data_IF_367558201538
#
_entry.id   IF_367558201538
#
_cell.length_a   1.000
_cell.length_b   1.000
_cell.length_c   1.000
_cell.angle_alpha   90.00
_cell.angle_beta   90.00
_cell.angle_gamma   90.00
#
_symmetry.space_group_name_H-M   'P 1'
#
loop_
_entity.id
_entity.type
_entity.pdbx_description
1 polymer ?
#
# COMPACT_ATOMS: atom_id res chain seq x y z
N UNK A 1 -2.24 21.78 23.35
CA UNK A 1 -2.78 20.10 22.71
C UNK A 1 -4.04 19.46 23.08
N UNK A 2 -3.69 19.66 24.81
CA UNK A 2 -5.08 18.84 25.39
C UNK A 2 -6.45 19.51 25.05
N UNK A 3 -6.62 20.98 24.98
CA UNK A 3 -7.81 21.75 24.62
C UNK A 3 -8.28 21.58 23.22
N UNK A 4 -7.23 21.43 21.96
CA UNK A 4 -7.62 21.45 20.88
C UNK A 4 -8.11 20.14 20.55
N UNK A 5 -7.33 18.87 20.92
CA UNK A 5 -8.46 17.84 21.00
C UNK A 5 -9.53 17.61 21.64
N UNK A 6 -9.86 18.22 22.90
CA UNK A 6 -11.41 18.40 23.36
C UNK A 6 -11.94 18.70 22.71
N UNK A 7 -11.97 20.09 22.10
CA UNK A 7 -12.84 20.78 21.02
C UNK A 7 -13.16 20.31 19.99
N UNK A 8 -12.09 19.20 19.31
CA UNK A 8 -12.57 18.28 18.35
C UNK A 8 -13.21 16.64 18.24
N UNK A 9 -13.41 17.02 19.71
CA UNK A 9 -13.73 15.04 20.06
C UNK A 9 -12.93 13.96 19.93
N UNK A 10 -11.42 14.36 19.75
CA UNK A 10 -10.35 13.53 19.56
C UNK A 10 -10.16 12.88 20.21
N UNK A 11 -10.00 11.03 20.69
CA UNK A 11 -9.55 10.51 21.87
C UNK A 11 -8.02 11.04 21.84
N UNK A 12 -7.20 11.43 22.52
CA UNK A 12 -5.43 11.40 22.60
C UNK A 12 -4.60 10.15 22.17
N UNK A 13 -5.05 8.65 22.08
CA UNK A 13 -4.84 7.64 21.91
C UNK A 13 -4.90 7.83 20.05
N UNK A 14 -6.12 8.14 19.48
CA UNK A 14 -6.07 8.55 17.87
C UNK A 14 -5.02 9.60 17.87
N UNK A 15 -5.09 10.57 18.17
CA UNK A 15 -3.95 11.82 17.76
C UNK A 15 -3.16 10.91 17.66
N UNK A 16 -2.13 10.49 19.04
CA UNK A 16 -0.55 10.23 19.07
C UNK A 16 -0.89 8.83 17.95
N UNK A 17 -1.63 8.10 17.43
CA UNK A 17 -1.63 6.94 16.86
C UNK A 17 -1.28 7.54 15.04
N UNK A 18 -2.19 8.76 14.97
CA UNK A 18 -1.92 10.03 13.78
C UNK A 18 -0.74 10.37 13.43
N UNK A 19 -0.51 10.70 14.81
CA UNK A 19 1.01 11.12 14.91
C UNK A 19 2.62 10.82 14.35
N UNK A 20 2.41 9.63 15.40
CA UNK A 20 3.34 8.28 15.07
C UNK A 20 2.84 7.66 13.72
N UNK A 21 1.89 7.70 12.92
CA UNK A 21 1.75 7.05 11.88
C UNK A 21 2.44 8.10 10.63
N UNK A 22 1.87 9.22 10.85
CA UNK A 22 2.45 10.16 9.84
C UNK A 22 3.99 10.53 10.04
N UNK A 23 4.42 9.88 8.81
CA UNK A 23 6.11 10.57 8.72
C UNK A 23 7.16 9.08 8.53
N UNK A 24 5.84 7.83 9.15
CA UNK A 24 6.86 6.57 8.58
C UNK A 24 6.85 6.32 7.45
N UNK A 25 8.29 5.87 7.16
CA UNK A 25 8.64 5.30 5.54
C UNK A 25 7.60 4.50 5.15
N UNK A 26 7.22 4.38 4.02
CA UNK A 26 6.12 3.56 3.55
C UNK A 26 6.84 2.26 3.42
N UNK A 27 6.65 1.19 4.57
CA UNK A 27 7.18 -0.38 4.68
C UNK A 27 6.67 -1.06 3.36
N UNK A 28 5.93 -0.77 2.33
CA UNK A 28 5.29 -0.97 0.81
C UNK A 28 5.93 -0.90 -0.14
N UNK A 29 6.84 0.29 0.27
CA UNK A 29 7.66 1.05 -1.12
C UNK A 29 8.56 0.22 -2.07
N UNK A 30 9.42 -0.48 -1.35
CA UNK A 30 10.50 -1.51 -2.81
C UNK A 30 9.64 -2.22 -3.64
N UNK A 31 8.12 -3.34 -2.62
CA UNK A 31 7.37 -4.12 -3.18
C UNK A 31 6.62 -3.15 -4.25
N UNK A 32 6.21 -1.86 -4.05
CA UNK A 32 5.48 -1.23 -4.99
C UNK A 32 6.14 -1.41 -6.28
N UNK A 33 7.49 -0.50 -6.25
CA UNK A 33 8.43 -0.26 -7.26
C UNK A 33 8.69 -2.01 -7.91
N UNK A 34 8.55 -3.07 -7.11
CA UNK A 34 8.90 -4.05 -8.26
C UNK A 34 7.32 -4.65 -8.85
N UNK A 35 6.10 -4.12 -8.51
CA UNK A 35 4.82 -4.06 -8.77
C UNK A 35 4.61 -3.69 -9.68
N UNK A 36 5.18 -2.35 -9.63
CA UNK A 36 5.02 -1.47 -11.06
C UNK A 36 6.54 -1.92 -12.09
N UNK A 37 7.22 -2.18 -12.16
CA UNK A 37 8.21 -2.75 -13.15
C UNK A 37 7.39 -4.10 -13.32
N UNK A 38 7.04 -5.16 -12.90
CA UNK A 38 6.39 -6.19 -13.71
C UNK A 38 5.14 -6.04 -14.64
N UNK A 39 4.28 -4.66 -14.03
CA UNK A 39 3.37 -4.33 -14.79
C UNK A 39 3.85 -3.61 -16.10
N UNK A 40 4.51 -3.15 -16.01
CA UNK A 40 5.06 -1.95 -17.08
C UNK A 40 6.01 -3.34 -17.72
N UNK A 41 6.44 -4.40 -17.33
CA UNK A 41 6.85 -5.25 -18.53
C UNK A 41 5.84 -5.83 -19.07
N UNK A 42 5.24 -6.07 -18.57
CA UNK A 42 3.87 -6.95 -19.20
C UNK A 42 2.97 -5.82 -19.61
N UNK A 43 3.42 -4.84 -19.93
CA UNK A 43 2.36 -3.36 -20.65
C UNK A 43 0.98 -3.45 -19.58
N UNK A 44 0.50 -3.15 -18.71
CA UNK A 44 -0.69 -3.04 -18.11
C UNK A 44 -1.34 -4.65 -18.26
N UNK A 45 -0.71 -5.62 -19.27
CA UNK A 45 -1.77 -6.80 -18.97
C UNK A 45 -1.86 -7.70 -17.88
N UNK A 46 -1.22 -7.44 -16.79
CA UNK A 46 -0.96 -8.59 -15.55
C UNK A 46 -1.97 -7.65 -14.43
N UNK A 47 -3.03 -8.54 -14.01
CA UNK A 47 -3.76 -7.93 -12.90
C UNK A 47 -2.71 -8.86 -11.64
N UNK A 48 -3.59 -8.34 -10.28
CA UNK A 48 -2.85 -8.74 -9.05
C UNK A 48 -2.56 -10.44 -8.79
N UNK A 49 -3.27 -10.96 -9.93
CA UNK A 49 -3.27 -12.48 -9.68
C UNK A 49 -1.47 -13.07 -10.83
N UNK A 50 -1.93 -12.45 -11.47
CA UNK A 50 -0.38 -12.49 -12.54
C UNK A 50 0.61 -12.04 -11.61
N UNK A 51 0.87 -10.46 -11.49
CA UNK A 51 1.78 -9.79 -10.62
C UNK A 51 1.98 -10.78 -9.34
N UNK A 52 1.11 -11.46 -8.82
CA UNK A 52 1.45 -12.13 -7.29
C UNK A 52 2.30 -13.33 -7.71
N UNK A 53 1.96 -14.33 -8.74
CA UNK A 53 3.00 -14.94 -9.43
C UNK A 53 4.50 -14.95 -9.85
N UNK A 54 4.23 -13.82 -10.86
CA UNK A 54 5.67 -12.86 -11.04
C UNK A 54 6.58 -12.75 -9.65
N UNK A 55 5.72 -12.60 -8.76
CA UNK A 55 6.12 -11.74 -7.50
C UNK A 55 7.28 -12.76 -6.98
N UNK A 56 5.97 -14.11 -6.78
CA UNK A 56 7.01 -15.68 -6.14
C UNK A 56 7.64 -15.82 -7.29
N UNK A 57 7.87 -15.99 -8.16
CA UNK A 57 9.11 -16.46 -9.35
C UNK A 57 10.31 -15.45 -9.11
N UNK A 58 10.28 -14.51 -9.02
CA UNK A 58 11.14 -13.36 -8.37
C UNK A 58 11.72 -13.54 -6.92
N UNK A 59 11.43 -14.73 -6.07
CA UNK A 59 11.65 -14.42 -5.02
C UNK A 59 10.66 -13.71 -4.01
N UNK A 60 9.68 -13.02 -3.86
CA UNK A 60 8.81 -12.27 -2.94
C UNK A 60 7.50 -13.40 -2.54
N UNK A 61 7.58 -13.65 -1.36
CA UNK A 61 6.49 -14.18 -1.14
C UNK A 61 5.45 -13.70 -0.23
N UNK A 62 4.48 -12.88 -0.95
CA UNK A 62 3.77 -11.88 -0.67
C UNK A 62 2.16 -12.22 -0.90
N UNK A 63 1.46 -12.33 -0.15
CA UNK A 63 -0.22 -12.61 0.05
C UNK A 63 -1.01 -11.81 -0.96
N UNK A 64 -1.78 -12.27 -1.56
CA UNK A 64 -2.31 -12.05 -3.00
C UNK A 64 -3.49 -10.67 -2.58
N UNK A 65 -4.15 -10.45 -1.64
CA UNK A 65 -4.73 -9.68 -0.65
C UNK A 65 -3.73 -8.31 -0.67
N UNK A 66 -2.56 -8.60 -0.35
CA UNK A 66 -1.54 -7.20 -0.19
C UNK A 66 -1.58 -6.84 -1.03
N UNK A 67 -1.04 -7.68 -2.33
CA UNK A 67 -0.98 -7.11 -4.00
C UNK A 67 -1.82 -6.30 -4.51
N UNK A 68 -3.51 -7.01 -4.30
CA UNK A 68 -3.99 -6.11 -4.70
C UNK A 68 -4.55 -4.90 -3.55
N UNK A 69 -4.43 -4.76 -2.91
CA UNK A 69 -4.32 -3.23 -2.00
C UNK A 69 -3.26 -2.47 -2.35
N UNK A 70 -2.03 -2.64 -2.86
CA UNK A 70 -0.90 -2.39 -3.45
C UNK A 70 -1.35 -1.66 -5.01
N UNK A 71 -1.69 -2.48 -5.73
CA UNK A 71 -1.98 -2.59 -6.58
C UNK A 71 -3.07 -1.01 -7.13
N UNK A 72 -4.20 -1.10 -6.15
CA UNK A 72 -4.97 -0.40 -5.92
C UNK A 72 -4.41 1.26 -5.43
N UNK A 73 -3.31 0.99 -4.48
CA UNK A 73 -3.03 2.57 -4.18
C UNK A 73 -2.54 3.17 -5.39
N UNK A 74 -1.56 2.23 -5.94
CA UNK A 74 -0.49 2.83 -7.00
C UNK A 74 -1.22 3.19 -8.20
N UNK A 75 -3.41 2.61 -8.22
CA UNK A 75 -3.76 3.23 -9.20
C UNK A 75 -3.85 2.25 -10.70
N UNK A 76 -2.85 1.03 -10.57
CA UNK A 76 -2.68 -0.09 -11.32
C UNK A 76 -3.98 -1.04 -11.95
N UNK A 77 -5.35 -0.55 -11.14
CA UNK A 77 -6.51 -1.57 -11.38
C UNK A 77 -7.34 -0.31 -12.24
N UNK A 78 -7.93 -1.00 -13.21
CA UNK A 78 -9.21 -0.29 -13.74
C UNK A 78 -10.25 -0.08 -12.72
N UNK A 79 -11.51 1.11 -12.24
CA UNK A 79 -12.06 1.37 -11.69
C UNK A 79 -12.96 0.94 -13.13
N UNK A 80 -13.92 -0.59 -12.70
CA UNK A 80 -15.31 -0.24 -13.50
C UNK A 80 -16.08 0.57 -12.82
#
# INVERSE_FOLDING_TARGET
>A
MKALLQLADIPRSTYYYWVNTFGMPDKDSELKDVIQAIYEEHQGRYGYRRIRDELVNRGHHVNHKKVQRLMNVLELLIRS
#
